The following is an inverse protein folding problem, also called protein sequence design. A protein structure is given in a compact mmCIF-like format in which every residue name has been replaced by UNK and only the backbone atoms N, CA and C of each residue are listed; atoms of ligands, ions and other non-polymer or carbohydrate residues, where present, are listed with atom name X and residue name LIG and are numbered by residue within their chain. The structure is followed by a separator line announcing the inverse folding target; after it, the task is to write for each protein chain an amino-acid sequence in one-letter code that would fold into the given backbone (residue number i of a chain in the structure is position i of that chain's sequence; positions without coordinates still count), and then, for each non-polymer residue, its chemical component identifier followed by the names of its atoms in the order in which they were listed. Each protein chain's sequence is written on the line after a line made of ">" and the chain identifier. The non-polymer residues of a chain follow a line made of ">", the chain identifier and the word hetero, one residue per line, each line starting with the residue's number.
data_IF_670464056702
#
_entry.id   IF_670464056702
#
_cell.length_a   1.000
_cell.length_b   1.000
_cell.length_c   1.000
_cell.angle_alpha   90.00
_cell.angle_beta   90.00
_cell.angle_gamma   90.00
#
_symmetry.space_group_name_H-M   'P 1'
#
loop_
_entity.id
_entity.type
_entity.pdbx_description
1 polymer ?
#
# COMPACT_ATOMS: atom_id res chain seq x y z
N UNK A 1 14.65 5.83 2.72
CA UNK A 1 14.02 6.26 2.75
C UNK A 1 13.13 6.46 3.55
N UNK A 2 12.62 7.33 4.57
CA UNK A 2 11.49 7.26 5.76
C UNK A 2 10.45 7.86 5.73
N UNK A 3 9.76 7.67 6.38
CA UNK A 3 8.20 8.60 6.09
C UNK A 3 8.07 9.58 6.47
N UNK A 4 8.95 10.72 7.07
CA UNK A 4 8.89 11.87 6.75
C UNK A 4 9.56 12.36 5.47
N UNK A 5 10.29 12.02 5.14
CA UNK A 5 11.00 12.49 3.97
C UNK A 5 9.64 12.05 2.61
N UNK A 6 9.20 10.69 2.54
CA UNK A 6 8.36 10.54 1.66
C UNK A 6 6.95 11.62 1.83
N UNK A 7 6.97 11.74 3.31
CA UNK A 7 5.53 12.75 3.23
C UNK A 7 6.05 13.98 2.18
N UNK A 8 7.64 14.61 2.74
CA UNK A 8 7.01 15.87 2.88
C UNK A 8 7.42 16.01 0.98
N UNK A 9 8.35 14.90 0.28
CA UNK A 9 7.77 14.99 -1.29
C UNK A 9 6.19 14.45 -1.74
N UNK A 10 5.19 14.60 -1.11
CA UNK A 10 4.08 13.95 -1.73
C UNK A 10 3.53 15.36 -1.10
N UNK A 11 3.70 16.19 -0.09
CA UNK A 11 3.06 17.36 0.43
C UNK A 11 3.47 18.38 -0.55
N UNK A 12 4.76 18.38 -1.27
CA UNK A 12 5.56 19.27 -2.49
C UNK A 12 4.82 19.35 -4.04
N UNK A 13 4.84 17.81 -3.92
CA UNK A 13 3.95 17.58 -5.24
C UNK A 13 2.67 17.08 -5.50
N UNK A 14 1.69 16.98 -4.45
CA UNK A 14 0.46 16.77 -4.81
C UNK A 14 -0.31 18.20 -4.59
N UNK A 15 -1.66 18.19 -4.53
CA UNK A 15 -2.93 19.18 -4.54
C UNK A 15 -3.04 19.49 -3.26
N UNK A 16 -2.81 18.82 -2.00
CA UNK A 16 -3.45 18.76 -0.74
C UNK A 16 -5.17 18.73 -1.06
N UNK A 17 -5.89 17.96 -2.15
CA UNK A 17 -7.19 18.32 -2.15
C UNK A 17 -7.99 17.09 -0.90
N UNK A 18 -7.23 15.86 -0.49
CA UNK A 18 -7.59 15.51 0.66
C UNK A 18 -6.90 15.28 2.09
N UNK A 19 -7.37 15.14 2.86
CA UNK A 19 -6.54 14.90 4.74
C UNK A 19 -6.06 13.44 4.31
N UNK A 20 -4.63 13.98 4.68
CA UNK A 20 -4.02 12.52 4.71
C UNK A 20 -3.55 12.14 6.25
N UNK A 21 -3.35 10.71 6.22
CA UNK A 21 -2.62 10.67 7.37
C UNK A 21 -0.99 10.37 7.44
N UNK A 22 -0.50 10.83 8.63
CA UNK A 22 1.11 11.18 8.81
C UNK A 22 1.85 9.62 8.80
N UNK A 23 1.37 8.84 8.26
CA UNK A 23 1.76 7.18 8.04
C UNK A 23 1.70 6.84 6.58
N UNK A 24 3.11 5.93 6.00
CA UNK A 24 3.41 5.93 5.00
C UNK A 24 3.57 4.37 4.70
N UNK A 25 2.37 3.79 4.59
CA UNK A 25 2.64 1.66 3.84
C UNK A 25 3.68 1.77 3.09
N UNK A 26 4.18 0.42 3.28
CA UNK A 26 5.23 -0.49 2.22
C UNK A 26 4.72 -1.13 1.61
N UNK A 27 4.85 -1.95 2.40
CA UNK A 27 4.64 -3.46 2.00
C UNK A 27 3.10 -4.01 2.95
N UNK A 28 2.94 -5.09 2.76
CA UNK A 28 1.72 -5.84 3.31
C UNK A 28 1.99 -7.26 2.82
N UNK A 29 1.87 -8.16 3.96
CA UNK A 29 1.39 -9.80 4.23
C UNK A 29 0.15 -10.08 4.56
N UNK A 30 -1.29 -10.90 4.18
CA UNK A 30 -1.94 -11.02 4.51
C UNK A 30 -2.60 -9.49 5.47
N UNK A 31 -3.03 -9.80 6.44
CA UNK A 31 -4.02 -8.84 7.42
C UNK A 31 -2.55 -7.63 7.77
N UNK A 32 -1.15 -8.04 7.83
CA UNK A 32 -0.68 -7.10 8.16
C UNK A 32 0.44 -6.05 7.18
N UNK A 33 0.31 -4.76 7.98
CA UNK A 33 0.96 -3.96 7.24
C UNK A 33 2.05 -3.27 7.85
N UNK A 34 3.17 -3.01 6.81
CA UNK A 34 4.53 -2.20 7.26
C UNK A 34 4.60 -0.71 6.95
N UNK A 35 4.72 -0.02 8.00
CA UNK A 35 5.39 1.71 7.47
C UNK A 35 7.02 1.27 6.68
N UNK A 36 7.25 2.86 6.22
CA UNK A 36 8.61 3.14 6.22
C UNK A 36 9.41 3.03 6.54
N UNK A 37 9.13 2.83 8.08
CA UNK A 37 10.04 2.55 8.94
C UNK A 37 10.23 1.52 9.79
N UNK A 38 9.53 0.84 9.43
CA UNK A 38 9.61 -0.47 9.53
C UNK A 38 8.27 -1.57 10.48
N UNK A 39 7.39 0.05 11.28
CA UNK A 39 6.33 -0.44 12.12
C UNK A 39 5.32 -1.62 11.56
N UNK A 40 4.59 -2.07 12.18
CA UNK A 40 3.86 -3.04 11.98
C UNK A 40 1.90 -2.65 12.29
N UNK A 41 1.32 -2.80 11.68
CA UNK A 41 -0.25 -2.77 11.73
C UNK A 41 -1.08 -3.81 11.45
N UNK A 42 -2.11 -4.16 11.97
CA UNK A 42 -2.93 -5.00 11.20
C UNK A 42 -3.87 -3.89 10.40
N UNK A 43 -4.35 -4.71 9.54
CA UNK A 43 -5.29 -4.12 8.49
C UNK A 43 -6.74 -4.80 8.71
N UNK A 44 -7.64 -3.14 9.13
CA UNK A 44 -9.11 -3.96 9.77
C UNK A 44 -9.75 -3.27 7.84
N UNK A 45 -9.10 -2.63 7.05
CA UNK A 45 -10.28 -1.77 6.69
C UNK A 45 -10.05 -2.61 5.28
N UNK A 46 -8.91 -3.36 4.20
CA UNK A 46 -8.96 -3.77 3.34
C UNK A 46 -8.62 -3.16 2.38
N UNK A 47 -8.72 -1.39 2.18
CA UNK A 47 -7.99 -0.58 1.34
C UNK A 47 -9.79 -0.59 0.25
N UNK A 48 -10.52 -0.19 1.42
CA UNK A 48 -12.28 0.17 0.81
C UNK A 48 -12.95 -1.49 0.33
N UNK A 49 -12.26 -2.72 0.78
CA UNK A 49 -12.44 -4.13 0.29
C UNK A 49 -11.55 -4.76 -0.79
N UNK A 50 -10.39 -3.66 -1.20
CA UNK A 50 -9.46 -4.04 -2.64
C UNK A 50 -8.74 -5.40 -1.78
N UNK A 51 -8.31 -5.43 -0.49
CA UNK A 51 -7.54 -6.53 -0.45
C UNK A 51 -8.26 -7.46 0.25
N UNK A 52 -9.37 -8.17 -0.25
CA UNK A 52 -10.08 -9.14 0.76
C UNK A 52 -9.37 -10.28 0.76
N UNK A 53 -8.85 -10.43 -0.32
CA UNK A 53 -7.76 -11.84 0.36
C UNK A 53 -6.57 -11.55 1.03
N UNK A 54 -6.26 -10.83 1.45
CA UNK A 54 -5.33 -10.14 2.39
C UNK A 54 -3.79 -9.39 1.16
N UNK A 55 -2.85 -9.07 2.04
CA UNK A 55 -2.13 -8.10 0.66
C UNK A 55 -1.09 -9.07 0.40
N UNK A 56 -0.54 -9.03 -0.73
CA UNK A 56 0.56 -10.00 -1.83
C UNK A 56 0.35 -11.59 -1.38
N UNK A 57 -1.45 -11.44 -1.72
CA UNK A 57 -1.28 -13.10 -1.61
C UNK A 57 -1.01 -13.69 -3.14
N UNK A 58 -0.10 -14.71 -2.93
CA UNK A 58 0.71 -15.51 -4.12
C UNK A 58 0.23 -15.86 -4.73
N UNK A 59 -1.42 -16.24 -5.20
CA UNK A 59 -2.09 -16.48 -6.24
C UNK A 59 -2.91 -15.63 -6.74
N UNK A 60 -2.93 -14.27 -6.22
CA UNK A 60 -3.40 -13.03 -6.93
C UNK A 60 -2.39 -12.27 -7.52
N UNK A 61 -0.99 -12.28 -7.13
CA UNK A 61 -0.34 -11.68 -7.82
C UNK A 61 0.55 -12.17 -9.04
N UNK A 62 0.57 -13.89 -8.70
CA UNK A 62 0.61 -14.53 -10.02
C UNK A 62 -0.09 -14.75 -11.16
N UNK A 63 -1.79 -13.98 -10.78
CA UNK A 63 -2.40 -14.09 -11.86
C UNK A 63 -2.33 -12.40 -12.77
N UNK A 64 -2.58 -11.42 -12.06
CA UNK A 64 -1.71 -10.33 -12.43
C UNK A 64 -0.71 -10.28 -13.09
N UNK A 65 0.39 -11.03 -12.47
CA UNK A 65 1.46 -11.31 -13.54
C UNK A 65 1.24 -11.68 -14.93
N UNK A 66 0.18 -12.95 -14.69
CA UNK A 66 -0.12 -13.59 -16.05
C UNK A 66 -0.93 -12.85 -17.04
N UNK A 67 -1.95 -12.17 -16.54
CA UNK A 67 -2.47 -11.21 -17.27
C UNK A 67 -2.00 -10.01 -17.80
N UNK A 68 -1.25 -9.21 -17.10
CA UNK A 68 -0.61 -7.95 -17.49
C UNK A 68 0.49 -8.44 -18.74
N UNK A 69 0.78 -9.75 -18.73
CA UNK A 69 1.79 -10.48 -19.61
C UNK A 69 0.74 -10.42 -21.17
N UNK A 70 -0.16 -10.70 -20.65
CA UNK A 70 -1.41 -11.40 -22.17
C UNK A 70 -2.17 -9.96 -22.43
N UNK A 71 -2.49 -9.13 -21.65
CA UNK A 71 -3.59 -8.13 -22.15
C UNK A 71 -3.81 -7.21 -20.45
N UNK A 72 -3.78 -6.07 -21.00
CA UNK A 72 -3.77 -5.13 -19.62
C UNK A 72 -5.62 -4.37 -19.90
#
# INVERSE_FOLDING_TARGET
>A
VNTNEIIEIENKYTSGTYAKQSLVIVRGQGALLFDADGKEYLDCSSGHGVANLGHAHPKIAEAIYKQANTLI
#
